data_IF_693937405107
#
_entry.id   IF_693937405107
#
_cell.length_a   1.000
_cell.length_b   1.000
_cell.length_c   1.000
_cell.angle_alpha   90.00
_cell.angle_beta   90.00
_cell.angle_gamma   90.00
#
_symmetry.space_group_name_H-M   'P 1'
#
loop_
_entity.id
_entity.type
_entity.pdbx_description
1 polymer ?
#
# COMPACT_ATOMS: atom_id res chain seq x y z
N UNK A 1 -22.97 -25.93 11.78
CA UNK A 1 -22.42 -24.47 11.66
C UNK A 1 -21.65 -24.45 11.55
N UNK A 2 -20.29 -24.36 10.42
CA UNK A 2 -19.24 -24.51 10.53
C UNK A 2 -18.92 -23.19 10.85
N UNK A 3 -18.04 -23.35 12.05
CA UNK A 3 -17.00 -22.18 12.74
C UNK A 3 -16.62 -21.53 11.65
N UNK A 4 -16.96 -20.34 11.39
CA UNK A 4 -16.44 -19.53 10.86
C UNK A 4 -14.98 -18.96 11.30
N UNK A 5 -13.54 -19.54 10.53
CA UNK A 5 -12.81 -19.34 10.80
C UNK A 5 -12.11 -17.88 10.85
N UNK A 6 -12.63 -16.89 11.62
CA UNK A 6 -11.65 -16.06 11.67
C UNK A 6 -10.21 -15.54 10.76
N UNK A 7 -9.97 -14.63 9.66
CA UNK A 7 -9.29 -14.49 8.99
C UNK A 7 -7.91 -14.08 9.79
N UNK A 8 -7.54 -13.29 10.69
CA UNK A 8 -6.51 -13.17 11.65
C UNK A 8 -6.54 -13.40 13.05
N UNK A 9 -5.93 -14.15 13.05
CA UNK A 9 -5.34 -14.17 14.80
C UNK A 9 -5.49 -13.26 15.73
N UNK A 10 -5.94 -13.16 17.16
CA UNK A 10 -5.50 -11.86 18.15
C UNK A 10 -4.88 -11.32 17.99
N UNK A 11 -3.19 -12.19 18.36
CA UNK A 11 -1.81 -11.52 17.99
C UNK A 11 -1.75 -10.69 16.58
N UNK A 12 -2.08 -10.90 15.71
CA UNK A 12 -1.66 -10.27 14.57
C UNK A 12 -2.83 -8.56 15.01
N UNK A 13 -4.29 -8.81 15.13
CA UNK A 13 -5.25 -7.70 15.31
C UNK A 13 -4.41 -7.13 16.42
N UNK A 14 -3.83 -7.67 17.53
CA UNK A 14 -3.30 -6.73 18.41
C UNK A 14 -1.88 -5.98 18.00
N UNK A 15 -1.09 -6.98 16.83
CA UNK A 15 -0.33 -6.25 16.60
C UNK A 15 -0.36 -4.76 15.26
N UNK A 16 -1.29 -5.08 14.65
CA UNK A 16 -2.02 -3.42 14.25
C UNK A 16 -2.37 -2.82 14.97
N UNK A 17 -3.60 -2.60 16.10
CA UNK A 17 -3.60 -1.64 16.94
C UNK A 17 -2.25 -0.97 17.38
N UNK A 18 -1.12 -1.66 17.71
CA UNK A 18 -0.29 -1.44 18.81
C UNK A 18 1.12 -0.86 17.64
N UNK A 19 1.13 -1.11 16.68
CA UNK A 19 2.83 -0.85 15.32
C UNK A 19 2.07 -0.15 14.10
N UNK A 20 0.35 0.22 14.08
CA UNK A 20 -0.20 0.85 13.20
C UNK A 20 0.04 0.62 11.61
N UNK A 21 0.41 -0.88 11.82
CA UNK A 21 0.23 -1.68 10.22
C UNK A 21 0.36 -3.39 10.63
N UNK A 22 0.26 -3.96 9.45
CA UNK A 22 0.30 -5.56 9.77
C UNK A 22 0.76 -6.00 8.35
N UNK A 23 1.19 -6.73 8.37
CA UNK A 23 1.87 -7.64 6.76
C UNK A 23 1.53 -9.28 7.19
N UNK A 24 0.15 -9.32 6.50
CA UNK A 24 -0.20 -10.68 6.57
C UNK A 24 -0.18 -11.86 5.12
N UNK A 25 0.24 -12.81 5.55
CA UNK A 25 0.24 -13.62 4.93
C UNK A 25 -1.24 -14.54 5.15
N UNK A 26 -1.53 -15.34 3.76
CA UNK A 26 -2.36 -16.05 3.72
C UNK A 26 -3.67 -16.04 3.96
N UNK A 27 -4.04 -14.56 3.33
CA UNK A 27 -5.44 -13.72 3.21
C UNK A 27 -5.56 -14.15 1.44
N UNK A 28 -4.30 -14.51 0.58
CA UNK A 28 -4.89 -14.29 -0.43
C UNK A 28 -3.31 -15.57 -0.93
N UNK A 29 -4.30 -16.89 -1.39
CA UNK A 29 -3.53 -17.99 -2.10
C UNK A 29 -2.63 -17.91 -2.85
N UNK A 30 -1.19 -18.57 -2.52
CA UNK A 30 0.01 -17.87 -3.73
C UNK A 30 -0.54 -18.42 -4.98
N UNK A 31 -1.37 -18.99 -5.74
CA UNK A 31 -2.04 -19.42 -6.75
C UNK A 31 -2.35 -18.56 -7.51
N UNK A 32 -3.16 -17.67 -6.49
CA UNK A 32 -3.95 -16.32 -7.45
C UNK A 32 -3.23 -15.61 -7.44
N UNK A 33 -2.11 -15.16 -6.47
CA UNK A 33 -1.08 -14.38 -6.55
C UNK A 33 -0.04 -14.24 -7.71
N UNK A 34 0.19 -15.62 -8.32
CA UNK A 34 1.05 -15.96 -9.42
C UNK A 34 0.18 -15.75 -10.06
N UNK A 35 -1.15 -15.86 -10.20
CA UNK A 35 -1.58 -15.72 -11.53
C UNK A 35 -1.77 -14.25 -11.60
N UNK A 36 -1.99 -13.12 -10.79
CA UNK A 36 -2.02 -11.80 -10.85
C UNK A 36 -0.23 -11.33 -10.96
N UNK A 37 0.78 -12.10 -10.25
CA UNK A 37 2.50 -11.43 -10.72
C UNK A 37 2.60 -11.82 -12.38
N UNK A 38 2.26 -13.04 -13.39
CA UNK A 38 2.39 -13.03 -14.31
C UNK A 38 0.97 -12.13 -15.63
N UNK A 39 -0.17 -12.04 -14.83
CA UNK A 39 -1.24 -10.91 -15.63
C UNK A 39 -0.42 -10.04 -15.17
N UNK A 40 0.32 -9.34 -14.32
CA UNK A 40 1.24 -7.99 -14.04
C UNK A 40 2.05 -7.95 -15.41
N UNK A 41 2.79 -8.69 -15.66
CA UNK A 41 3.63 -8.44 -16.64
C UNK A 41 2.59 -8.32 -18.01
N UNK A 42 1.99 -9.51 -18.53
CA UNK A 42 1.71 -8.73 -19.62
C UNK A 42 0.79 -7.76 -19.66
N UNK A 43 -0.11 -6.79 -18.47
CA UNK A 43 -0.65 -6.30 -18.52
C UNK A 43 0.26 -4.30 -18.42
N UNK A 44 1.40 -4.47 -18.31
CA UNK A 44 2.30 -3.33 -18.40
C UNK A 44 3.36 -3.62 -19.20
N UNK A 45 3.37 -4.79 -20.38
CA UNK A 45 3.74 -4.89 -21.37
C UNK A 45 4.97 -5.59 -21.28
N UNK A 46 5.28 -6.31 -20.05
CA UNK A 46 6.72 -6.33 -19.68
C UNK A 46 7.16 -7.55 -19.47
N UNK A 47 8.58 -8.07 -20.04
CA UNK A 47 9.06 -9.29 -20.07
C UNK A 47 9.95 -9.68 -18.56
N UNK A 48 10.02 -10.56 -17.73
CA UNK A 48 10.82 -10.86 -16.74
C UNK A 48 11.90 -11.18 -17.01
N UNK A 49 12.18 -11.68 -17.93
CA UNK A 49 13.49 -11.75 -18.56
C UNK A 49 14.39 -10.90 -19.28
N UNK A 50 13.62 -9.86 -19.62
CA UNK A 50 14.29 -8.70 -20.74
C UNK A 50 13.77 -7.37 -19.56
N UNK A 51 15.27 -6.65 -18.74
CA UNK A 51 15.21 -5.63 -17.91
C UNK A 51 14.51 -4.50 -19.08
N UNK A 52 15.07 -4.25 -20.10
CA UNK A 52 15.32 -3.25 -21.16
C UNK A 52 13.20 -3.06 -21.76
N UNK A 53 12.36 -3.86 -20.95
CA UNK A 53 10.95 -3.65 -21.13
C UNK A 53 10.13 -2.82 -20.15
N UNK A 54 10.73 -2.77 -19.10
CA UNK A 54 10.13 -2.76 -17.72
C UNK A 54 9.95 -1.07 -17.49
N UNK A 55 10.18 -0.26 -18.63
CA UNK A 55 9.81 1.23 -19.01
C UNK A 55 9.40 1.53 -20.05
N UNK A 56 8.63 0.42 -20.91
CA UNK A 56 7.78 0.65 -22.15
C UNK A 56 6.15 0.27 -21.49
N UNK A 57 5.69 1.43 -20.81
CA UNK A 57 4.53 1.46 -20.28
C UNK A 57 3.53 1.92 -21.90
N UNK A 58 1.98 0.97 -21.70
CA UNK A 58 1.26 1.09 -22.74
C UNK A 58 0.75 2.65 -22.94
N UNK A 59 0.26 3.22 -24.19
CA UNK A 59 -0.28 4.55 -23.91
C UNK A 59 -1.86 4.28 -22.97
N UNK A 60 -2.34 3.58 -22.68
CA UNK A 60 -3.48 3.27 -21.85
C UNK A 60 -3.25 3.76 -20.59
N UNK A 61 -2.06 2.73 -19.64
CA UNK A 61 -1.47 3.17 -18.51
C UNK A 61 -1.05 4.23 -18.53
N UNK A 62 -0.42 4.90 -19.54
CA UNK A 62 0.15 6.72 -19.45
C UNK A 62 -0.83 7.26 -19.11
N UNK A 63 -1.96 6.97 -19.95
CA UNK A 63 -3.21 8.02 -20.11
C UNK A 63 -3.74 8.06 -18.92
N UNK A 64 -4.23 6.72 -18.16
CA UNK A 64 -4.97 6.34 -16.89
C UNK A 64 -3.61 7.19 -16.03
N UNK A 65 -2.47 6.94 -15.71
CA UNK A 65 -1.69 8.04 -14.85
C UNK A 65 -1.79 9.61 -14.83
N UNK A 66 -2.27 10.06 -15.89
CA UNK A 66 -2.36 11.55 -16.27
C UNK A 66 -3.45 11.86 -16.13
N UNK A 67 -4.72 11.14 -16.31
CA UNK A 67 -6.12 11.37 -16.16
C UNK A 67 -5.76 11.54 -14.29
N UNK A 68 -5.98 10.59 -13.85
CA UNK A 68 -5.34 10.59 -12.03
C UNK A 68 -4.19 11.68 -11.33
N UNK A 69 -3.90 12.35 -12.53
CA UNK A 69 -3.45 13.72 -11.60
C UNK A 69 -1.68 13.29 -11.42
N UNK A 70 -0.94 12.12 -11.73
CA UNK A 70 0.08 11.47 -11.63
C UNK A 70 0.83 12.07 -12.59
N UNK A 71 2.15 11.61 -13.22
CA UNK A 71 3.16 11.87 -13.63
C UNK A 71 3.73 10.29 -14.01
N UNK A 72 3.82 9.71 -15.50
CA UNK A 72 4.84 9.02 -15.07
C UNK A 72 6.14 8.65 -14.54
N UNK A 73 6.85 7.87 -14.01
CA UNK A 73 7.85 8.19 -13.50
C UNK A 73 8.70 6.62 -13.42
N UNK A 74 10.07 6.48 -14.18
CA UNK A 74 11.09 5.38 -14.36
C UNK A 74 11.00 4.36 -13.70
N UNK A 75 10.91 4.81 -12.42
CA UNK A 75 11.48 4.07 -10.76
C UNK A 75 9.97 3.87 -9.88
N UNK A 76 8.92 4.73 -10.11
CA UNK A 76 7.51 4.37 -9.83
C UNK A 76 6.33 4.83 -10.70
N UNK A 77 5.99 3.46 -11.00
CA UNK A 77 4.76 3.49 -11.86
C UNK A 77 3.44 3.14 -11.27
N UNK A 78 2.82 4.15 -11.72
CA UNK A 78 1.02 4.04 -10.97
C UNK A 78 -0.02 3.57 -11.75
N UNK A 79 -0.77 2.56 -12.44
CA UNK A 79 -1.68 2.12 -13.48
C UNK A 79 -2.68 2.19 -12.90
N UNK A 80 -3.56 3.05 -13.00
CA UNK A 80 -5.21 3.28 -12.23
C UNK A 80 -6.43 2.90 -12.91
N UNK A 81 -7.36 2.02 -12.24
CA UNK A 81 -8.38 1.44 -12.82
C UNK A 81 -8.44 0.27 -14.33
N UNK A 82 -7.57 -0.13 -13.81
CA UNK A 82 -7.13 -1.66 -13.87
C UNK A 82 -7.83 -2.20 -13.81
N UNK A 83 -9.34 -3.28 -15.09
CA UNK A 83 -10.21 -4.23 -15.04
C UNK A 83 -9.45 -5.47 -15.40
N UNK A 84 -8.32 -6.13 -15.34
CA UNK A 84 -8.20 -7.50 -15.43
C UNK A 84 -8.75 -8.13 -14.64
N UNK A 85 -9.23 -9.32 -14.77
CA UNK A 85 -9.96 -10.06 -13.71
C UNK A 85 -9.36 -10.94 -12.98
N UNK A 86 -7.68 -11.17 -13.52
CA UNK A 86 -7.18 -12.26 -12.45
C UNK A 86 -6.17 -11.34 -11.74
N UNK A 87 -6.34 -9.77 -11.94
CA UNK A 87 -5.07 -8.94 -11.09
C UNK A 87 -6.78 -8.47 -9.85
N UNK A 88 -8.19 -8.08 -9.78
CA UNK A 88 -9.38 -7.92 -9.45
C UNK A 88 -9.43 -9.22 -8.65
N UNK A 89 -9.00 -10.71 -8.94
CA UNK A 89 -9.31 -11.46 -8.02
C UNK A 89 -8.16 -11.75 -6.41
N UNK A 90 -7.03 -10.90 -6.74
CA UNK A 90 -6.47 -10.91 -5.88
C UNK A 90 -6.97 -10.37 -4.28
N UNK A 91 -8.11 -9.35 -4.73
CA UNK A 91 -9.52 -9.16 -3.39
C UNK A 91 -9.93 -10.26 -3.02
N UNK A 92 -9.55 -10.98 -1.89
CA UNK A 92 -10.08 -12.00 -1.68
C UNK A 92 -11.29 -11.54 -0.38
N UNK A 93 -12.57 -12.75 -0.23
CA UNK A 93 -13.10 -12.49 0.84
C UNK A 93 -12.37 -12.48 2.60
N UNK A 94 -11.58 -13.40 2.35
CA UNK A 94 -10.62 -13.34 3.21
C UNK A 94 -9.88 -11.86 3.91
N UNK A 95 -9.31 -11.28 2.57
CA UNK A 95 -9.08 -9.91 3.01
C UNK A 95 -9.94 -8.75 3.05
N UNK A 96 -11.13 -8.82 2.95
CA UNK A 96 -12.04 -8.08 3.31
C UNK A 96 -12.48 -8.22 4.80
N UNK A 97 -12.31 -9.10 5.01
CA UNK A 97 -13.40 -10.05 6.27
C UNK A 97 -11.90 -9.59 7.54
N UNK A 98 -10.44 -9.46 7.14
CA UNK A 98 -9.28 -9.47 7.66
C UNK A 98 -9.48 -7.55 7.90
N UNK A 99 -9.72 -6.59 7.22
CA UNK A 99 -9.77 -5.62 7.01
C UNK A 99 -11.29 -4.93 7.98
N UNK A 100 -12.24 -5.94 8.12
CA UNK A 100 -13.72 -5.48 9.18
C UNK A 100 -12.65 -6.24 10.37
N UNK A 101 -12.08 -7.19 10.93
CA UNK A 101 -11.14 -7.52 12.05
C UNK A 101 -10.79 -6.13 12.62
N UNK A 102 -9.74 -5.82 11.76
CA UNK A 102 -8.72 -4.37 11.80
C UNK A 102 -9.19 -3.38 12.66
N UNK A 103 -10.76 -3.05 11.73
CA UNK A 103 -11.13 -1.81 11.86
C UNK A 103 -11.87 -1.80 13.14
N UNK A 104 -13.03 -3.12 13.07
CA UNK A 104 -13.63 -3.54 13.80
C UNK A 104 -15.32 -2.68 13.22
N UNK A 105 -15.12 -2.31 11.66
CA UNK A 105 -16.33 -2.09 10.46
C UNK A 105 -17.11 -3.49 10.20
N UNK A 106 -18.17 -3.34 9.78
CA UNK A 106 -18.71 -4.72 9.25
C UNK A 106 -18.23 -4.82 7.78
N UNK A 107 -18.20 -5.80 7.77
CA UNK A 107 -17.47 -6.67 6.42
C UNK A 107 -18.77 -6.35 5.37
N UNK A 108 -19.56 -5.80 5.70
CA UNK A 108 -20.06 -4.94 4.39
C UNK A 108 -19.98 -3.82 3.86
N UNK A 109 -18.74 -3.23 4.24
CA UNK A 109 -18.33 -1.75 4.08
C UNK A 109 -16.79 -2.35 3.49
N UNK A 110 -16.38 -3.46 2.90
CA UNK A 110 -15.58 -3.70 2.38
C UNK A 110 -16.14 -4.60 0.61
N UNK A 111 -15.75 -4.56 -0.17
CA UNK A 111 -15.96 -5.07 -1.38
C UNK A 111 -14.95 -4.81 -2.04
N UNK A 112 -14.08 -5.17 -2.97
CA UNK A 112 -13.47 -5.41 -4.19
C UNK A 112 -13.49 -4.27 -4.92
N UNK A 113 -12.75 -3.46 -5.56
CA UNK A 113 -13.04 -2.41 -6.37
C UNK A 113 -13.28 -2.60 -7.42
N UNK A 114 -13.97 -1.70 -8.82
CA UNK A 114 -14.05 -1.93 -9.81
C UNK A 114 -12.68 -2.29 -10.51
N UNK A 115 -11.43 -1.17 -10.25
CA UNK A 115 -10.61 -0.97 -10.98
C UNK A 115 -9.01 -1.44 -9.85
N UNK A 116 -8.53 -1.90 -10.30
CA UNK A 116 -6.56 -2.04 -9.44
C UNK A 116 -6.00 -0.56 -9.60
N UNK A 117 -5.36 -0.16 -8.51
CA UNK A 117 -4.38 0.83 -8.33
C UNK A 117 -3.32 -0.59 -8.64
N UNK A 118 -2.24 -0.77 -9.46
CA UNK A 118 -0.83 -0.77 -10.05
C UNK A 118 0.01 0.19 -9.28
N UNK A 119 1.07 -0.69 -8.62
CA UNK A 119 2.01 0.25 -7.97
C UNK A 119 3.17 -0.75 -7.84
N UNK A 120 4.35 -0.19 -8.86
CA UNK A 120 5.63 -0.84 -9.31
C UNK A 120 6.55 0.18 -8.99
N UNK A 121 7.51 -0.77 -8.55
CA UNK A 121 9.21 0.22 -8.14
C UNK A 121 9.94 -0.51 -8.48
N UNK A 122 10.83 0.12 -9.83
CA UNK A 122 11.61 -0.69 -10.67
C UNK A 122 13.04 -0.75 -10.14
N UNK A 123 13.88 -1.71 -10.41
CA UNK A 123 15.43 -1.50 -10.72
C UNK A 123 15.70 0.01 -10.21
N UNK A 124 16.97 -0.01 -9.99
CA UNK A 124 17.92 1.87 -9.99
C UNK A 124 18.73 1.36 -9.17
N UNK A 125 20.42 2.39 -10.42
CA UNK A 125 21.50 2.32 -10.03
C UNK A 125 21.67 3.13 -8.55
N UNK A 126 20.73 3.68 -8.13
CA UNK A 126 21.00 4.35 -6.80
C UNK A 126 21.18 3.67 -5.16
N UNK A 127 21.86 4.65 -4.42
CA UNK A 127 21.99 3.80 -3.44
C UNK A 127 20.58 3.89 -2.77
N UNK A 128 20.82 2.56 -1.94
CA UNK A 128 19.51 2.11 -1.27
C UNK A 128 19.19 3.68 -0.19
N UNK A 129 18.17 4.12 -0.21
CA UNK A 129 17.56 5.09 0.72
C UNK A 129 16.07 4.74 0.71
N UNK A 130 15.52 5.47 1.58
CA UNK A 130 13.46 5.24 1.43
C UNK A 130 13.27 6.78 1.78
N UNK A 131 12.22 7.38 0.73
CA UNK A 131 11.94 8.61 -0.06
C UNK A 131 10.95 8.92 1.21
N UNK A 132 11.28 10.17 1.28
CA UNK A 132 9.71 10.90 2.31
C UNK A 132 8.77 10.28 3.05
N UNK A 133 9.49 9.96 4.34
CA UNK A 133 8.38 9.45 5.37
C UNK A 133 7.26 10.34 5.41
N UNK A 134 6.13 9.56 4.83
CA UNK A 134 5.14 10.03 5.43
C UNK A 134 3.41 9.76 5.67
N UNK A 135 2.71 9.78 5.81
CA UNK A 135 1.45 9.04 5.99
C UNK A 135 0.41 9.73 4.86
N UNK A 136 -0.56 9.20 4.38
CA UNK A 136 -1.20 9.23 3.07
C UNK A 136 -2.50 10.21 3.39
N UNK A 137 -3.12 11.06 2.22
CA UNK A 137 -4.16 12.08 2.54
C UNK A 137 -3.49 13.35 2.37
N UNK A 138 -2.14 13.71 2.49
CA UNK A 138 -1.83 15.02 2.77
C UNK A 138 -1.38 15.84 1.13
N UNK A 139 -2.51 15.44 0.90
CA UNK A 139 -2.31 16.20 -0.32
C UNK A 139 -3.02 17.95 -0.33
N UNK A 140 -2.59 19.20 -0.68
CA UNK A 140 -3.44 20.16 -0.55
C UNK A 140 -4.24 20.07 -1.10
N UNK A 141 -4.10 20.11 -2.47
CA UNK A 141 -5.26 20.10 -3.97
C UNK A 141 -6.35 18.88 -3.65
N UNK A 142 -6.51 18.01 -2.12
CA UNK A 142 -7.45 17.27 -2.04
C UNK A 142 -8.10 17.44 -0.88
N UNK A 143 -8.06 18.35 0.07
CA UNK A 143 -8.80 18.76 0.98
C UNK A 143 -9.06 18.14 1.75
N UNK A 144 -8.37 16.55 2.62
CA UNK A 144 -9.00 15.69 3.09
C UNK A 144 -9.03 16.09 4.39
N UNK A 145 -9.62 15.99 5.70
CA UNK A 145 -9.83 16.54 6.87
C UNK A 145 -9.01 15.54 7.32
N UNK A 146 -9.02 15.74 8.69
CA UNK A 146 -7.79 15.10 9.49
C UNK A 146 -8.85 14.09 10.25
N UNK A 147 -9.91 14.71 10.97
CA UNK A 147 -10.51 14.10 11.88
C UNK A 147 -11.68 14.09 11.06
N UNK A 148 -12.90 12.95 11.15
CA UNK A 148 -12.65 11.30 10.65
C UNK A 148 -11.82 11.73 9.57
N UNK A 149 -10.50 10.89 9.56
CA UNK A 149 -9.54 10.72 8.32
C UNK A 149 -9.94 10.24 7.18
N UNK A 150 -9.79 10.50 5.68
CA UNK A 150 -10.03 10.36 4.48
C UNK A 150 -10.36 8.72 4.18
N UNK A 151 -9.86 7.79 5.02
CA UNK A 151 -9.81 6.69 4.82
C UNK A 151 -9.37 5.58 6.14
N UNK A 152 -10.47 4.63 6.37
CA UNK A 152 -10.24 3.74 7.53
C UNK A 152 -9.01 2.92 7.20
N UNK A 153 -8.70 2.28 5.82
CA UNK A 153 -7.73 1.37 6.35
C UNK A 153 -6.62 1.34 4.31
N UNK A 154 -5.13 0.91 4.47
CA UNK A 154 -4.90 1.33 3.26
C UNK A 154 -4.25 -0.18 3.48
N UNK A 155 -4.07 -0.69 2.03
CA UNK A 155 -3.52 -1.96 1.61
C UNK A 155 -2.74 -1.80 0.29
N UNK A 156 -1.14 -2.91 0.65
CA UNK A 156 -0.67 -3.09 -0.71
C UNK A 156 -0.54 -4.63 -0.65
N UNK A 157 -1.24 -5.29 -1.85
CA UNK A 157 -1.09 -6.50 -2.52
C UNK A 157 0.58 -7.03 -2.41
N UNK A 158 1.35 -7.77 -2.56
CA UNK A 158 2.50 -7.96 -3.12
C UNK A 158 2.56 -9.01 -3.85
N UNK A 159 2.90 -9.28 -5.41
CA UNK A 159 2.41 -10.12 -6.37
C UNK A 159 3.52 -10.93 -6.05
N UNK A 160 4.89 -10.54 -6.15
CA UNK A 160 6.17 -11.08 -5.71
C UNK A 160 6.87 -10.99 -4.72
N UNK A 161 7.52 -12.11 -4.30
CA UNK A 161 8.87 -11.92 -3.23
C UNK A 161 9.42 -10.77 -3.27
N UNK A 162 9.72 -9.86 -2.55
CA UNK A 162 10.46 -8.81 -1.89
C UNK A 162 11.38 -8.86 -1.29
N UNK A 163 12.60 -8.88 -1.23
CA UNK A 163 13.90 -9.49 -0.72
C UNK A 163 13.99 -7.32 0.11
N UNK A 164 15.32 -7.79 0.92
CA UNK A 164 15.59 -6.50 1.41
C UNK A 164 16.30 -5.62 0.20
N UNK A 165 16.22 -4.52 0.21
CA UNK A 165 15.92 -3.41 -0.62
C UNK A 165 15.65 -3.53 -1.87
N UNK A 166 14.82 -4.35 -1.48
CA UNK A 166 13.89 -4.69 -3.59
C UNK A 166 13.05 -3.66 -3.49
N UNK A 167 12.95 -2.80 -3.24
CA UNK A 167 11.67 -1.68 -3.51
C UNK A 167 10.66 -1.63 -2.44
N UNK A 168 11.04 -2.23 -1.40
CA UNK A 168 9.74 -2.72 -0.57
C UNK A 168 9.26 -1.38 0.74
N UNK A 169 8.52 -1.69 1.04
CA UNK A 169 8.10 -0.35 2.13
C UNK A 169 8.73 -0.53 3.25
N UNK A 170 9.11 0.80 3.61
CA UNK A 170 9.59 0.90 5.16
C UNK A 170 8.48 1.78 6.09
N UNK A 171 7.98 0.62 6.97
CA UNK A 171 7.27 1.60 7.96
C UNK A 171 7.58 2.15 9.38
N UNK A 172 7.01 2.60 10.25
CA UNK A 172 7.66 3.17 11.64
C UNK A 172 6.75 3.14 12.62
N UNK A 173 6.87 1.76 13.20
CA UNK A 173 5.94 1.01 14.09
C UNK A 173 5.67 1.87 15.82
N UNK A 174 4.11 1.79 15.49
CA UNK A 174 3.39 3.03 16.60
C UNK A 174 3.68 4.57 16.10
N UNK A 175 4.00 4.60 14.77
CA UNK A 175 4.10 6.10 14.53
C UNK A 175 2.54 6.60 14.63
N UNK A 176 1.75 6.01 14.17
CA UNK A 176 0.02 6.60 14.00
C UNK A 176 -0.33 7.19 15.46
N UNK A 177 0.31 7.01 16.65
CA UNK A 177 -0.26 7.44 18.31
C UNK A 177 0.34 8.83 17.94
N UNK A 178 1.45 9.42 18.35
CA UNK A 178 1.98 10.47 18.54
C UNK A 178 1.94 11.15 17.15
N UNK A 179 1.03 11.09 15.86
CA UNK A 179 0.45 11.68 14.72
C UNK A 179 -0.84 11.99 15.31
N UNK A 180 -1.53 11.30 16.08
CA UNK A 180 -3.11 11.39 16.08
C UNK A 180 -2.91 12.01 17.02
N UNK A 181 -1.82 12.41 18.30
CA UNK A 181 -2.10 13.07 19.50
C UNK A 181 -1.74 14.94 18.93
N UNK A 182 -1.07 14.73 17.88
CA UNK A 182 -0.47 16.16 17.05
C UNK A 182 -1.89 16.92 16.81
N UNK A 183 -2.71 15.66 15.75
CA UNK A 183 -3.90 16.23 15.03
C UNK A 183 -4.89 16.59 16.30
N UNK A 184 -4.84 15.98 17.27
CA UNK A 184 -5.77 16.47 18.22
C UNK A 184 -5.57 17.89 19.29
N UNK A 185 -4.10 18.24 19.53
CA UNK A 185 -3.64 18.82 19.80
C UNK A 185 -4.20 20.31 19.63
N UNK A 186 -4.43 20.41 18.28
CA UNK A 186 -5.10 22.08 17.72
C UNK A 186 -5.98 21.39 16.49
N UNK A 187 -7.31 20.72 16.71
CA UNK A 187 -8.00 20.77 15.78
C UNK A 187 -8.55 21.72 14.32
N UNK A 188 -7.97 23.07 14.91
CA UNK A 188 -8.56 24.32 14.22
C UNK A 188 -7.43 24.73 12.73
N UNK A 189 -6.36 24.21 13.77
CA UNK A 189 -4.63 24.31 12.64
C UNK A 189 -4.93 22.84 11.99
N UNK A 190 -4.88 21.77 12.23
CA UNK A 190 -5.07 20.47 12.02
C UNK A 190 -6.29 19.97 11.43
N UNK A 191 -7.09 20.57 11.13
CA UNK A 191 -8.72 20.72 9.92
C UNK A 191 -8.31 19.85 8.97
N UNK A 192 -6.98 19.81 8.17
CA UNK A 192 -6.75 19.22 6.99
C UNK A 192 -5.67 18.51 7.19
N UNK A 193 -5.17 17.36 6.72
CA UNK A 193 -4.27 16.53 6.34
C UNK A 193 -3.33 16.64 6.26
N UNK A 194 -2.49 18.06 4.90
CA UNK A 194 -2.09 18.50 4.40
C UNK A 194 -0.99 19.50 5.41
N UNK A 195 -2.52 20.59 6.19
CA UNK A 195 -1.65 21.53 7.47
C UNK A 195 -0.97 20.19 8.34
N UNK A 196 -1.21 18.73 8.85
CA UNK A 196 -0.78 18.19 9.83
C UNK A 196 0.14 17.60 9.36
N UNK A 197 0.57 17.31 8.20
CA UNK A 197 2.03 16.68 7.45
C UNK A 197 2.61 17.52 7.32
N UNK A 198 3.08 18.98 7.76
CA UNK A 198 3.87 20.06 7.60
C UNK A 198 4.55 19.80 8.58
N UNK A 199 3.98 19.36 9.71
CA UNK A 199 4.44 19.07 11.29
C UNK A 199 5.05 17.80 11.94
N UNK A 200 5.05 16.82 10.71
CA UNK A 200 5.14 15.53 10.75
C UNK A 200 7.12 15.85 11.71
N UNK A 201 7.60 16.32 10.85
CA UNK A 201 9.10 16.35 11.56
C UNK A 201 8.98 17.27 13.07
N UNK A 202 8.12 17.37 13.64
CA UNK A 202 8.18 17.76 14.94
C UNK A 202 7.61 16.72 15.89
N UNK A 203 7.53 15.73 15.47
CA UNK A 203 6.99 14.24 16.49
C UNK A 203 7.92 12.83 16.07
N UNK A 204 8.22 13.21 17.58
CA UNK A 204 9.21 11.76 16.98
C UNK A 204 8.15 10.61 17.20
N UNK A 205 8.48 9.73 16.07
CA UNK A 205 8.00 8.78 15.59
C UNK A 205 8.69 7.42 15.06
N UNK A 206 9.97 7.55 16.22
CA UNK A 206 10.51 6.13 16.25
C UNK A 206 11.65 5.93 15.24
N UNK A 207 11.83 4.52 14.77
CA UNK A 207 12.84 3.88 13.80
C UNK A 207 11.91 3.08 12.81
N UNK A 208 13.00 3.11 11.93
CA UNK A 208 12.11 2.75 10.67
C UNK A 208 11.95 0.84 10.49
N UNK A 209 11.57 0.23 10.16
CA UNK A 209 11.83 -1.37 9.72
C UNK A 209 11.42 -1.07 8.46
N UNK A 210 12.04 -1.65 7.70
CA UNK A 210 12.16 -2.48 6.41
C UNK A 210 11.44 -3.68 6.21
N UNK A 211 10.24 -3.74 5.30
CA UNK A 211 9.39 -5.21 5.30
C UNK A 211 10.08 -5.94 4.23
N UNK A 212 9.65 -7.67 4.55
CA UNK A 212 10.34 -8.34 3.30
C UNK A 212 9.10 -9.20 3.15
N UNK A 213 7.93 -8.76 2.71
CA UNK A 213 6.85 -9.53 1.79
C UNK A 213 7.09 -10.40 1.07
N UNK A 214 6.46 -11.52 0.82
CA UNK A 214 6.36 -12.75 0.07
C UNK A 214 5.02 -12.35 -1.41
N UNK A 215 5.25 -13.27 -2.18
CA UNK A 215 3.79 -13.36 -2.99
C UNK A 215 3.17 -13.44 -2.08
N UNK A 216 1.82 -12.95 -2.54
CA UNK A 216 0.01 -13.05 -1.79
C UNK A 216 0.37 -12.60 -0.30
N UNK A 217 1.63 -11.94 0.23
CA UNK A 217 1.30 -11.22 0.86
C UNK A 217 0.37 -9.76 0.95
N UNK A 218 -0.32 -9.30 2.39
CA UNK A 218 -0.85 -8.17 2.30
C UNK A 218 -0.40 -7.32 3.41
N UNK A 219 -0.16 -6.21 3.13
CA UNK A 219 0.34 -4.94 4.12
C UNK A 219 -0.93 -3.86 4.31
N UNK A 220 -1.55 -4.21 5.52
CA UNK A 220 -2.27 -3.19 5.91
C UNK A 220 -1.81 -2.15 6.81
N UNK A 221 -2.13 -1.04 6.41
CA UNK A 221 -1.64 0.26 7.44
C UNK A 221 -2.90 1.22 7.87
N UNK A 222 -2.77 1.78 9.04
CA UNK A 222 -3.67 2.71 9.52
C UNK A 222 -3.55 4.03 8.92
N UNK A 223 -4.75 4.93 8.85
CA UNK A 223 -4.70 6.30 8.08
C UNK A 223 -3.14 6.88 8.53
N UNK A 224 -2.66 7.02 9.88
CA UNK A 224 -1.61 7.66 10.43
C UNK A 224 -0.57 6.97 10.31
N UNK A 225 -0.73 5.73 9.92
CA UNK A 225 0.66 5.06 9.88
C UNK A 225 1.77 5.91 8.92
N UNK A 226 2.94 5.99 9.38
CA UNK A 226 4.13 6.71 8.55
C UNK A 226 4.75 5.46 7.99
N UNK A 227 5.17 5.46 6.55
CA UNK A 227 5.24 5.28 6.03
C UNK A 227 6.32 5.69 4.79
N UNK A 228 6.66 4.55 4.19
CA UNK A 228 8.02 5.56 2.96
C UNK A 228 8.06 4.04 1.82
N UNK A 229 8.29 4.54 0.34
CA UNK A 229 9.08 3.33 -0.26
C UNK A 229 10.73 3.61 -0.24
N UNK A 230 10.89 2.20 -0.65
CA UNK A 230 12.59 2.45 -0.51
C UNK A 230 13.14 2.34 -2.52
N UNK A 231 14.06 2.87 -2.62
CA UNK A 231 15.15 2.93 -3.64
C UNK A 231 15.19 0.73 -4.23
N UNK A 232 14.66 0.48 -5.11
CA UNK A 232 14.65 -1.14 -5.60
C UNK A 232 16.46 -1.03 -6.23
N UNK A 233 17.24 -1.45 -5.46
CA UNK A 233 18.75 -1.57 -5.94
C UNK A 233 18.82 -3.08 -6.17
N UNK A 234 17.86 -3.32 -6.40
CA UNK A 234 18.12 -5.39 -7.02
C UNK A 234 17.40 -5.37 -8.23
N UNK A 235 17.74 -6.56 -8.60
CA UNK A 235 17.66 -6.83 -10.28
C UNK A 235 15.99 -7.45 -10.48
N UNK A 236 15.11 -7.33 -9.80
CA UNK A 236 13.88 -7.51 -9.87
C UNK A 236 12.67 -6.35 -9.76
N UNK A 237 11.59 -5.66 -10.14
CA UNK A 237 10.95 -5.05 -9.96
C UNK A 237 10.16 -5.45 -9.00
N UNK A 238 9.59 -4.28 -7.74
CA UNK A 238 8.20 -4.93 -7.30
C UNK A 238 7.28 -4.79 -8.07
N UNK A 239 6.59 -6.08 -7.97
CA UNK A 239 5.21 -5.58 -8.43
C UNK A 239 3.71 -5.50 -7.04
N UNK A 240 2.96 -4.60 -7.18
CA UNK A 240 2.30 -4.81 -6.39
C UNK A 240 0.50 -3.72 -6.46
N UNK A 241 -0.28 -4.70 -6.01
CA UNK A 241 -1.52 -3.67 -6.19
C UNK A 241 -1.94 -2.59 -4.91
N UNK A 242 -1.78 -1.61 -4.73
CA UNK A 242 -2.75 -0.67 -3.92
C UNK A 242 -3.55 -0.55 -3.69
N UNK A 243 -4.30 -0.04 -2.50
CA UNK A 243 -6.05 0.46 -2.12
C UNK A 243 -6.01 1.11 -1.03
N UNK A 244 -6.84 2.01 -1.08
CA UNK A 244 -7.51 2.56 0.24
C UNK A 244 -9.02 2.49 0.08
N UNK A 245 -9.49 2.22 1.67
CA UNK A 245 -10.34 2.21 2.07
C UNK A 245 -11.36 3.17 2.78
#
# INVERSE_FOLDING_TARGET
>A
MAVETLPLTENQIDQYHRDGFLLASGLIPEAIARTGEATMWEVMGMDPHAPETWNNYSDEAIASTLQAGFKPRSKLFQYFDNQHPDLLACYTPEMMAAMAQLTGESVDLFHPPDGTLIQNIFPSDEEWAWQGAHFDGGVKAKMHKTLPGPFIINSIIYLNDIEKHGGGTVAWPGSHKPIRVLAESDPEKYEYMWQLKQDLHTVDIGGPVELEPKCGDILFFAHFCVHAATNNVRDMPRLALRSRW
#
